data_IF_551409410462
#
_entry.id   IF_551409410462
#
_cell.length_a   1.000
_cell.length_b   1.000
_cell.length_c   1.000
_cell.angle_alpha   90.00
_cell.angle_beta   90.00
_cell.angle_gamma   90.00
#
_symmetry.space_group_name_H-M   'P 1'
#
loop_
_entity.id
_entity.type
_entity.pdbx_description
1 polymer ?
#
# COMPACT_ATOMS: atom_id res chain seq x y z
N UNK A 1 -44.90 -15.27 -7.81
CA UNK A 1 -45.67 -15.00 -6.26
C UNK A 1 -45.24 -16.08 -5.04
N UNK A 2 -44.34 -15.24 -3.98
CA UNK A 2 -43.55 -15.83 -3.06
C UNK A 2 -44.83 -16.20 -2.15
N UNK A 3 -45.16 -17.78 -2.26
CA UNK A 3 -45.88 -18.64 -1.11
C UNK A 3 -45.12 -18.68 -0.08
N UNK A 4 -45.99 -17.88 0.94
CA UNK A 4 -45.36 -17.97 2.53
C UNK A 4 -46.59 -19.24 3.30
N UNK A 5 -47.43 -19.35 2.38
CA UNK A 5 -48.37 -20.40 3.46
C UNK A 5 -49.19 -19.15 4.58
N UNK A 6 -49.39 -19.78 5.47
CA UNK A 6 -50.04 -19.29 7.01
C UNK A 6 -48.73 -18.46 7.56
N UNK A 7 -47.61 -18.42 7.49
CA UNK A 7 -46.56 -17.73 7.94
C UNK A 7 -46.33 -16.45 7.82
N UNK A 8 -46.81 -16.29 6.59
CA UNK A 8 -46.60 -14.82 5.78
C UNK A 8 -47.05 -13.63 6.38
N UNK A 9 -47.74 -13.92 7.95
CA UNK A 9 -47.64 -12.66 9.03
C UNK A 9 -46.65 -12.66 9.94
N UNK A 10 -45.78 -13.96 10.14
CA UNK A 10 -44.68 -13.52 10.40
C UNK A 10 -44.00 -13.36 10.05
N UNK A 11 -43.53 -14.17 8.56
CA UNK A 11 -42.35 -13.38 7.88
C UNK A 11 -42.11 -12.33 7.86
N UNK A 12 -43.37 -11.40 7.50
CA UNK A 12 -43.03 -10.44 7.33
C UNK A 12 -43.39 -8.82 8.28
N UNK A 13 -43.58 -9.31 9.56
CA UNK A 13 -42.98 -8.85 11.05
C UNK A 13 -41.45 -9.05 11.13
N UNK A 14 -41.35 -10.25 10.92
CA UNK A 14 -39.65 -10.05 11.63
C UNK A 14 -38.88 -9.45 10.16
N UNK A 15 -39.23 -9.97 8.84
CA UNK A 15 -38.67 -8.76 7.64
C UNK A 15 -38.71 -7.61 7.90
N UNK A 16 -39.87 -6.85 8.49
CA UNK A 16 -39.82 -5.70 8.79
C UNK A 16 -38.97 -5.14 9.81
N UNK A 17 -38.14 -5.85 10.53
CA UNK A 17 -37.69 -6.09 12.22
C UNK A 17 -35.91 -5.96 11.68
N UNK A 18 -36.18 -6.59 10.79
CA UNK A 18 -34.57 -6.83 9.87
C UNK A 18 -34.52 -5.44 9.68
N UNK A 19 -35.22 -4.96 8.61
CA UNK A 19 -35.17 -3.70 7.90
C UNK A 19 -34.79 -2.62 8.41
N UNK A 20 -35.66 -2.28 9.65
CA UNK A 20 -35.41 -1.54 10.35
C UNK A 20 -33.97 -1.49 11.24
N UNK A 21 -33.28 -2.32 11.79
CA UNK A 21 -32.26 -2.50 11.78
C UNK A 21 -31.33 -2.52 10.85
N UNK A 22 -31.48 -2.97 9.35
CA UNK A 22 -30.65 -2.70 8.56
C UNK A 22 -30.46 -1.00 8.30
N UNK A 23 -31.56 -0.04 8.50
CA UNK A 23 -31.59 1.42 8.43
C UNK A 23 -31.12 1.57 9.44
N UNK A 24 -30.74 0.89 11.03
CA UNK A 24 -29.60 1.73 11.84
C UNK A 24 -28.78 1.94 11.47
N UNK A 25 -28.08 0.76 10.84
CA UNK A 25 -26.85 0.22 10.65
C UNK A 25 -26.64 0.88 9.65
N UNK A 26 -27.22 2.05 8.95
CA UNK A 26 -26.44 3.03 7.71
C UNK A 26 -26.43 2.10 6.71
N UNK A 27 -27.10 1.14 6.13
CA UNK A 27 -26.88 0.13 5.29
C UNK A 27 -27.76 0.97 3.72
N UNK A 28 -28.58 1.25 4.38
CA UNK A 28 -29.44 2.69 3.69
C UNK A 28 -29.14 3.26 2.42
N UNK A 29 -28.15 4.49 3.85
CA UNK A 29 -27.88 5.54 3.18
C UNK A 29 -27.22 5.58 1.74
N UNK A 30 -27.66 6.75 0.78
CA UNK A 30 -27.05 6.80 -0.41
C UNK A 30 -27.23 5.16 -1.44
N UNK A 31 -28.33 4.40 -1.03
CA UNK A 31 -28.18 3.37 -1.70
C UNK A 31 -29.46 2.82 -2.10
N UNK A 32 -30.07 2.05 -2.55
CA UNK A 32 -31.33 1.09 -3.05
C UNK A 32 -31.90 0.42 -2.46
N UNK A 33 -33.24 1.21 -1.44
CA UNK A 33 -33.83 0.39 -0.73
C UNK A 33 -34.46 -0.92 -0.77
N UNK A 34 -34.93 -1.43 -2.19
CA UNK A 34 -34.98 -2.74 -3.04
C UNK A 34 -34.17 -3.93 -2.58
N UNK A 35 -32.79 -3.40 -2.50
CA UNK A 35 -31.82 -4.31 -2.31
C UNK A 35 -32.59 -5.09 -0.96
N UNK A 36 -32.47 -3.53 0.36
CA UNK A 36 -32.33 -4.45 1.72
C UNK A 36 -33.99 -4.69 2.24
N UNK A 37 -34.56 -4.91 1.38
CA UNK A 37 -36.06 -5.69 1.59
C UNK A 37 -35.82 -7.17 0.38
N UNK A 38 -35.30 -7.11 -0.36
CA UNK A 38 -35.05 -8.31 -1.04
C UNK A 38 -34.50 -9.26 -0.10
N UNK A 39 -33.04 -8.77 0.67
CA UNK A 39 -32.27 -9.46 1.93
C UNK A 39 -32.61 -9.48 2.59
N UNK A 40 -33.67 -8.99 3.58
CA UNK A 40 -34.16 -9.08 4.55
C UNK A 40 -35.64 -9.99 4.91
N UNK A 41 -36.04 -9.85 2.93
CA UNK A 41 -37.61 -11.22 2.65
C UNK A 41 -36.66 -12.79 3.02
N UNK A 42 -35.76 -12.39 2.05
CA UNK A 42 -34.74 -14.12 1.99
C UNK A 42 -34.35 -14.13 3.85
N UNK A 43 -33.48 -13.64 4.36
CA UNK A 43 -33.42 -13.69 5.96
C UNK A 43 -34.66 -14.36 6.33
N UNK A 44 -35.57 -13.57 6.46
CA UNK A 44 -36.91 -13.78 7.54
C UNK A 44 -37.20 -15.19 6.46
N UNK A 45 -37.04 -15.71 5.45
CA UNK A 45 -38.27 -16.98 4.97
C UNK A 45 -37.18 -18.02 5.31
N UNK A 46 -35.92 -17.93 5.75
CA UNK A 46 -35.08 -19.14 6.02
C UNK A 46 -35.16 -18.90 7.69
N UNK A 47 -35.50 -17.92 8.55
CA UNK A 47 -35.81 -18.15 9.44
C UNK A 47 -36.88 -18.88 10.05
N UNK A 48 -37.73 -18.59 9.33
CA UNK A 48 -38.64 -19.74 9.37
C UNK A 48 -38.93 -21.10 8.42
N UNK A 49 -38.02 -21.71 8.14
CA UNK A 49 -37.51 -22.66 7.73
C UNK A 49 -38.23 -23.00 5.94
N UNK A 50 -38.27 -21.66 5.31
CA UNK A 50 -39.07 -21.71 3.68
C UNK A 50 -37.88 -21.47 3.14
N UNK A 51 -37.09 -22.14 2.30
CA UNK A 51 -36.02 -21.94 1.87
C UNK A 51 -36.67 -21.65 -0.19
N UNK A 52 -36.71 -20.36 -0.22
CA UNK A 52 -36.79 -19.37 -1.17
C UNK A 52 -35.46 -19.30 -2.21
N UNK A 53 -35.99 -19.62 -3.14
CA UNK A 53 -34.41 -19.43 -4.20
C UNK A 53 -34.28 -17.63 -4.22
N UNK A 54 -32.82 -17.55 -4.32
CA UNK A 54 -32.55 -16.27 -4.43
C UNK A 54 -32.99 -15.45 -5.49
N UNK A 55 -33.23 -16.11 -6.42
CA UNK A 55 -33.51 -16.14 -7.80
C UNK A 55 -35.00 -15.87 -7.68
N UNK A 56 -35.80 -16.25 -7.23
CA UNK A 56 -37.64 -16.10 -6.76
C UNK A 56 -37.57 -14.91 -6.23
N UNK A 57 -36.95 -14.45 -4.99
CA UNK A 57 -36.85 -13.06 -4.58
C UNK A 57 -36.20 -11.90 -5.47
N UNK A 58 -35.70 -12.31 -6.29
CA UNK A 58 -35.30 -11.20 -7.22
C UNK A 58 -35.62 -10.87 -8.40
N UNK A 59 -36.40 -12.38 -8.86
CA UNK A 59 -37.88 -11.67 -9.95
C UNK A 59 -38.84 -10.88 -9.35
N UNK A 60 -39.35 -10.75 -7.85
CA UNK A 60 -40.10 -10.37 -7.31
C UNK A 60 -40.19 -8.26 -6.82
N UNK A 61 -38.73 -8.79 -6.29
CA UNK A 61 -38.25 -7.13 -5.47
C UNK A 61 -37.34 -6.60 -6.67
N UNK A 62 -37.39 -6.54 -8.23
CA UNK A 62 -36.45 -6.55 -9.20
C UNK A 62 -35.57 -5.52 -8.98
N UNK A 63 -34.61 -6.61 -8.28
CA UNK A 63 -33.11 -5.99 -7.99
C UNK A 63 -32.03 -7.26 -8.32
N UNK A 64 -31.03 -7.27 -9.13
CA UNK A 64 -29.75 -8.20 -9.18
C UNK A 64 -29.28 -9.14 -8.28
N UNK A 65 -29.44 -10.41 -8.65
CA UNK A 65 -28.58 -11.14 -7.48
C UNK A 65 -27.49 -10.92 -6.82
N UNK A 66 -26.21 -10.03 -7.19
CA UNK A 66 -25.27 -9.24 -6.91
C UNK A 66 -25.52 -8.96 -5.90
N UNK A 67 -26.29 -7.97 -5.91
CA UNK A 67 -27.38 -6.27 -4.94
C UNK A 67 -27.32 -7.56 -3.98
N UNK A 68 -28.69 -8.24 -4.03
CA UNK A 68 -28.74 -9.00 -2.81
C UNK A 68 -28.09 -9.30 -2.25
N UNK A 69 -27.09 -10.41 -2.25
CA UNK A 69 -25.72 -11.04 -1.98
C UNK A 69 -24.60 -9.85 -1.22
N UNK A 70 -24.04 -8.63 -1.49
CA UNK A 70 -23.73 -7.74 -1.21
C UNK A 70 -24.41 -7.48 -0.04
N UNK A 71 -25.75 -6.96 0.19
CA UNK A 71 -26.48 -6.69 1.05
C UNK A 71 -26.66 -7.97 2.63
N UNK A 72 -26.56 -9.05 2.09
CA UNK A 72 -26.40 -10.13 3.34
C UNK A 72 -25.18 -10.11 3.63
N UNK A 73 -24.06 -9.86 2.70
CA UNK A 73 -22.55 -10.03 3.31
C UNK A 73 -22.52 -8.74 4.48
N UNK A 74 -23.09 -8.08 3.86
CA UNK A 74 -22.85 -6.61 4.56
C UNK A 74 -23.69 -7.02 6.20
N UNK A 75 -24.87 -7.56 6.22
CA UNK A 75 -25.35 -7.50 7.39
C UNK A 75 -24.56 -8.59 8.18
N UNK A 76 -24.16 -9.36 7.70
CA UNK A 76 -23.89 -10.88 8.18
C UNK A 76 -22.22 -10.41 9.16
N UNK A 77 -21.55 -9.30 8.38
CA UNK A 77 -20.74 -8.66 9.19
C UNK A 77 -21.09 -7.51 10.67
N UNK A 78 -22.18 -6.90 10.64
CA UNK A 78 -22.84 -6.32 11.58
C UNK A 78 -22.96 -7.13 12.58
N UNK A 79 -22.66 -6.68 13.83
CA UNK A 79 -22.99 -7.58 15.42
C UNK A 79 -24.64 -7.83 15.64
N UNK A 80 -25.50 -7.32 14.64
CA UNK A 80 -27.01 -8.14 14.88
C UNK A 80 -26.91 -9.23 13.54
N UNK A 81 -26.42 -9.46 13.04
CA UNK A 81 -26.04 -10.51 12.15
C UNK A 81 -25.24 -11.80 12.55
N UNK A 82 -24.88 -11.72 13.66
CA UNK A 82 -24.02 -12.63 14.79
C UNK A 82 -25.10 -13.31 15.89
N UNK A 83 -26.27 -12.64 16.09
CA UNK A 83 -27.35 -12.73 16.60
C UNK A 83 -27.70 -14.30 16.59
N UNK A 84 -28.21 -14.96 16.97
CA UNK A 84 -29.45 -16.00 16.79
C UNK A 84 -31.02 -15.06 16.44
N UNK A 85 -31.80 -16.12 15.69
CA UNK A 85 -33.25 -15.70 15.31
C UNK A 85 -33.97 -15.26 16.56
N UNK A 86 -33.83 -15.77 18.00
CA UNK A 86 -34.30 -15.96 19.16
C UNK A 86 -33.65 -14.65 19.57
N UNK A 87 -32.33 -14.56 19.38
CA UNK A 87 -31.77 -12.57 20.57
C UNK A 87 -32.45 -11.45 19.54
N UNK A 88 -32.44 -12.10 18.30
CA UNK A 88 -32.78 -10.52 17.30
C UNK A 88 -33.69 -10.57 17.61
N UNK A 89 -34.78 -11.69 18.13
CA UNK A 89 -36.53 -10.55 18.32
C UNK A 89 -36.62 -10.47 19.50
N UNK A 90 -35.46 -10.41 20.44
CA UNK A 90 -35.84 -10.14 22.22
C UNK A 90 -35.11 -8.96 21.98
N UNK A 91 -33.98 -8.81 21.66
CA UNK A 91 -33.27 -7.75 22.13
C UNK A 91 -33.01 -6.98 20.79
N UNK A 92 -33.13 -5.74 21.10
CA UNK A 92 -32.62 -4.08 20.10
C UNK A 92 -31.19 -3.61 20.57
N UNK A 93 -29.89 -4.29 19.73
CA UNK A 93 -28.63 -3.58 20.44
C UNK A 93 -29.07 -2.11 19.61
N UNK A 94 -28.48 -1.14 20.79
CA UNK A 94 -28.49 0.20 20.86
C UNK A 94 -26.92 0.53 19.17
N UNK A 95 -26.31 0.03 19.29
CA UNK A 95 -24.64 0.25 18.76
C UNK A 95 -25.42 0.26 17.01
N UNK A 96 -24.88 1.07 16.84
CA UNK A 96 -25.29 1.86 14.99
C UNK A 96 -23.99 1.20 14.52
N UNK A 97 -24.03 0.72 13.38
CA UNK A 97 -22.58 0.82 12.35
C UNK A 97 -22.34 1.56 11.65
N UNK A 98 -20.85 1.84 11.41
CA UNK A 98 -20.40 2.78 9.80
C UNK A 98 -20.97 2.51 8.53
N UNK A 99 -21.30 3.38 7.55
CA UNK A 99 -21.59 3.30 6.02
C UNK A 99 -20.89 2.04 5.94
N UNK A 100 -21.10 1.32 4.80
CA UNK A 100 -20.35 0.46 4.04
C UNK A 100 -18.96 1.20 3.24
N UNK A 101 -19.31 2.23 2.71
CA UNK A 101 -18.24 2.79 1.83
C UNK A 101 -17.36 3.50 3.15
N UNK A 102 -17.51 3.70 4.05
CA UNK A 102 -16.63 4.08 5.23
C UNK A 102 -15.93 2.93 5.45
N UNK A 103 -16.51 1.81 5.96
CA UNK A 103 -16.15 0.49 6.06
C UNK A 103 -15.20 -0.05 4.76
N UNK A 104 -15.60 -0.19 2.92
CA UNK A 104 -14.93 -0.24 2.69
C UNK A 104 -13.62 -0.01 2.46
N UNK A 105 -13.51 1.39 2.49
CA UNK A 105 -11.94 2.69 2.57
C UNK A 105 -11.25 2.37 3.67
N UNK A 106 -11.77 2.08 5.39
CA UNK A 106 -11.17 1.57 6.32
C UNK A 106 -10.25 0.40 6.23
N UNK A 107 -10.98 -0.69 5.44
CA UNK A 107 -10.64 -1.60 5.01
C UNK A 107 -9.28 -1.79 3.78
N UNK A 108 -9.68 -1.07 2.81
CA UNK A 108 -8.19 -0.73 1.81
C UNK A 108 -7.23 -0.41 2.90
N UNK A 109 -7.30 0.36 3.53
CA UNK A 109 -6.22 1.40 4.00
C UNK A 109 -5.12 0.82 5.13
N UNK A 110 -6.15 -0.19 5.60
CA UNK A 110 -5.33 -1.21 6.82
C UNK A 110 -4.77 -2.21 5.57
N UNK A 111 -5.51 -2.82 4.67
CA UNK A 111 -4.28 -3.61 3.60
C UNK A 111 -3.35 -3.06 3.23
N UNK A 112 -3.79 -1.81 2.68
CA UNK A 112 -2.42 -1.33 1.92
C UNK A 112 -0.93 -0.60 3.08
N UNK A 113 -1.56 -0.52 4.11
CA UNK A 113 -0.49 -0.53 5.26
C UNK A 113 0.24 -1.61 5.75
N UNK A 114 -0.50 -2.78 5.42
CA UNK A 114 -0.34 -4.30 5.96
C UNK A 114 0.72 -4.56 4.76
N UNK A 115 0.50 -4.37 3.58
CA UNK A 115 1.42 -4.87 2.25
C UNK A 115 2.58 -3.78 2.30
N UNK A 116 2.69 -2.34 2.73
CA UNK A 116 3.89 -1.91 3.21
C UNK A 116 4.94 -2.32 3.94
N UNK A 117 3.93 -3.00 5.37
CA UNK A 117 4.83 -3.08 5.96
C UNK A 117 5.87 -4.65 5.82
N UNK A 118 5.34 -5.44 5.13
CA UNK A 118 5.68 -6.61 4.34
C UNK A 118 6.57 -6.28 3.09
N UNK A 119 5.94 -5.34 2.56
CA UNK A 119 7.56 -4.92 1.66
C UNK A 119 9.00 -4.55 2.12
N UNK A 120 8.45 -3.59 3.35
CA UNK A 120 9.51 -2.83 4.08
C UNK A 120 10.39 -4.07 4.91
N UNK A 121 9.43 -5.02 4.89
CA UNK A 121 10.30 -6.51 6.20
C UNK A 121 11.24 -7.11 5.33
N UNK A 122 10.46 -7.25 3.95
CA UNK A 122 11.21 -7.92 2.91
C UNK A 122 12.96 -7.17 2.35
N UNK A 123 12.05 -6.05 2.18
CA UNK A 123 13.62 -4.87 1.79
C UNK A 123 14.34 -5.20 3.02
N UNK A 124 14.20 -5.14 4.22
CA UNK A 124 15.12 -5.28 5.41
C UNK A 124 16.09 -6.90 5.45
N UNK A 125 15.26 -7.74 5.40
CA UNK A 125 15.49 -9.24 5.10
C UNK A 125 17.09 -9.11 4.06
N UNK A 126 16.39 -8.38 2.85
CA UNK A 126 17.52 -8.16 1.42
C UNK A 126 18.79 -7.65 1.81
N UNK A 127 18.18 -6.29 2.52
CA UNK A 127 19.51 -5.95 2.92
C UNK A 127 20.17 -6.25 3.74
N UNK A 128 20.01 -7.09 5.03
CA UNK A 128 20.57 -8.04 5.41
C UNK A 128 21.38 -9.45 5.01
N UNK A 129 21.03 -9.77 3.97
CA UNK A 129 21.66 -10.66 3.18
C UNK A 129 22.47 -10.42 2.63
N UNK A 130 22.66 -8.85 2.07
CA UNK A 130 23.93 -8.68 1.56
C UNK A 130 25.04 -7.97 1.83
N UNK A 131 24.56 -7.71 2.93
CA UNK A 131 25.54 -6.84 4.03
C UNK A 131 26.48 -7.55 4.37
N UNK A 132 27.01 -8.71 4.25
CA UNK A 132 27.84 -9.27 4.73
C UNK A 132 29.55 -9.10 3.41
N UNK A 133 28.45 -9.38 2.36
CA UNK A 133 29.22 -9.34 0.52
C UNK A 133 29.42 -7.85 0.53
N UNK A 134 28.72 -6.49 0.67
CA UNK A 134 28.99 -5.17 0.86
C UNK A 134 30.21 -4.82 1.36
N UNK A 135 30.36 -5.51 3.21
CA UNK A 135 31.70 -5.47 3.95
C UNK A 135 33.04 -5.73 2.87
N UNK A 136 32.46 -7.02 2.70
CA UNK A 136 33.85 -7.31 1.98
C UNK A 136 34.34 -6.81 0.45
N UNK A 137 33.14 -6.35 0.04
CA UNK A 137 33.82 -5.26 -0.93
C UNK A 137 34.43 -4.01 -0.65
N UNK A 138 34.16 -3.48 0.13
CA UNK A 138 34.48 -2.56 0.43
C UNK A 138 35.97 -2.77 1.43
N UNK A 139 36.49 -3.93 1.69
CA UNK A 139 37.76 -4.00 2.23
C UNK A 139 38.46 -4.37 0.36
N UNK A 140 38.04 -5.07 0.06
CA UNK A 140 38.71 -5.07 -1.28
C UNK A 140 38.86 -3.88 -2.34
N UNK A 141 38.14 -3.12 -2.17
CA UNK A 141 38.37 -1.80 -2.98
C UNK A 141 39.07 -0.85 -1.96
N UNK A 142 39.15 -1.00 -0.87
CA UNK A 142 40.43 0.01 -0.23
C UNK A 142 41.83 -0.49 -0.42
N UNK A 143 41.98 -2.04 -0.12
CA UNK A 143 42.66 -2.82 -0.70
C UNK A 143 43.34 -2.14 -1.89
N UNK A 144 42.65 -2.04 -2.96
CA UNK A 144 42.89 -2.20 -4.95
C UNK A 144 43.16 -0.79 -4.58
N UNK A 145 42.88 0.28 -3.65
CA UNK A 145 42.71 1.61 -3.68
C UNK A 145 44.11 2.16 -2.90
N UNK A 146 44.49 1.78 -1.87
CA UNK A 146 46.03 1.85 -1.44
C UNK A 146 47.27 1.04 -2.37
N UNK A 147 46.64 0.53 -3.39
CA UNK A 147 47.52 -0.24 -4.20
C UNK A 147 47.90 0.33 -5.94
N UNK A 148 47.07 1.72 -5.50
CA UNK A 148 46.25 2.33 -6.53
C UNK A 148 47.49 3.15 -7.35
N UNK A 149 47.69 3.30 -8.72
CA UNK A 149 49.10 4.46 -8.97
C UNK A 149 48.65 5.43 -8.15
N UNK A 150 47.52 6.51 -8.08
CA UNK A 150 47.17 7.38 -7.25
C UNK A 150 47.70 7.44 -5.93
N UNK A 151 47.68 6.06 -5.25
CA UNK A 151 48.42 5.97 -4.03
C UNK A 151 50.35 5.83 -3.74
N UNK A 152 50.70 5.85 -5.22
CA UNK A 152 52.04 5.34 -5.35
C UNK A 152 52.38 7.39 -5.76
N UNK A 153 51.44 8.19 -6.19
CA UNK A 153 51.80 9.28 -6.69
C UNK A 153 52.17 10.31 -5.45
N UNK A 154 51.07 9.52 -4.47
CA UNK A 154 50.65 10.86 -2.98
C UNK A 154 52.41 10.58 -2.29
N UNK A 155 53.13 9.47 -2.44
CA UNK A 155 54.16 8.83 -1.77
C UNK A 155 55.50 9.11 -2.46
N UNK A 156 55.33 9.60 -4.04
CA UNK A 156 56.07 9.54 -4.85
C UNK A 156 57.50 10.65 -4.93
N UNK A 157 57.87 10.73 -3.43
CA UNK A 157 59.66 11.74 -3.40
C UNK A 157 59.87 11.00 -2.60
N UNK A 158 59.65 9.97 -2.26
CA UNK A 158 60.15 9.11 -0.83
C UNK A 158 60.95 8.28 -0.92
N UNK A 159 60.09 7.53 -1.78
CA UNK A 159 61.26 6.19 -2.31
C UNK A 159 62.46 5.98 -3.31
N UNK A 160 63.11 7.59 -3.97
CA UNK A 160 63.76 7.64 -5.44
C UNK A 160 65.03 7.45 -5.15
N UNK A 161 65.04 7.09 -3.59
CA UNK A 161 67.23 7.59 -2.98
C UNK A 161 67.48 5.96 -2.69
N UNK A 162 66.92 4.70 -3.68
CA UNK A 162 67.19 3.15 -3.69
C UNK A 162 68.20 2.95 -2.54
N UNK A 163 67.53 3.05 -1.08
CA UNK A 163 67.42 2.90 0.30
C UNK A 163 66.43 1.51 0.62
N UNK A 164 67.05 0.37 0.74
CA UNK A 164 65.91 -0.71 0.67
C UNK A 164 65.25 -0.40 2.79
N UNK A 165 65.94 0.31 3.86
CA UNK A 165 65.49 0.62 4.47
C UNK A 165 64.20 1.43 4.30
N UNK A 166 63.95 2.66 3.48
CA UNK A 166 63.27 3.84 3.05
C UNK A 166 62.07 3.49 2.29
N UNK A 167 62.52 2.06 1.55
CA UNK A 167 61.08 1.81 1.00
C UNK A 167 59.98 1.17 2.25
N UNK A 168 60.54 0.23 2.83
CA UNK A 168 59.42 -0.36 3.91
C UNK A 168 59.35 0.51 4.66
N UNK A 169 59.51 2.41 5.27
CA UNK A 169 59.02 3.05 5.41
C UNK A 169 58.12 3.16 4.75
N UNK A 170 58.60 3.92 3.36
CA UNK A 170 56.94 4.70 2.74
C UNK A 170 55.72 3.48 2.11
N UNK A 171 56.03 2.73 2.48
CA UNK A 171 55.01 1.97 2.31
C UNK A 171 53.85 2.32 3.93
N UNK A 172 54.78 2.49 5.08
CA UNK A 172 53.85 2.31 6.18
C UNK A 172 53.03 4.30 6.22
N UNK A 173 54.15 4.58 5.67
CA UNK A 173 53.78 6.20 5.37
C UNK A 173 52.53 6.25 4.35
N UNK A 174 52.88 5.51 3.12
CA UNK A 174 51.66 5.33 2.13
C UNK A 174 50.46 5.07 3.27
N UNK A 175 50.22 4.23 3.93
CA UNK A 175 48.98 3.55 4.48
C UNK A 175 48.88 4.56 5.58
N UNK A 176 49.50 5.28 6.37
CA UNK A 176 48.77 6.55 7.16
C UNK A 176 48.64 7.41 6.75
N UNK A 177 49.12 7.77 5.47
CA UNK A 177 48.05 9.27 4.94
C UNK A 177 47.33 8.83 3.93
N UNK A 178 47.02 7.21 3.41
CA UNK A 178 46.14 7.05 2.61
C UNK A 178 44.79 7.01 4.24
N UNK A 179 44.77 6.97 5.50
CA UNK A 179 43.88 6.25 6.08
C UNK A 179 43.61 7.91 6.42
N UNK A 180 44.39 8.76 6.96
CA UNK A 180 44.05 10.02 7.42
C UNK A 180 43.33 10.61 5.93
N UNK A 181 43.25 10.57 4.91
CA UNK A 181 42.69 11.41 3.49
C UNK A 181 41.82 10.78 3.73
N UNK A 182 41.39 9.06 3.95
CA UNK A 182 40.28 8.56 3.76
C UNK A 182 39.23 9.04 5.07
N UNK A 183 39.75 9.32 6.20
CA UNK A 183 38.84 9.48 7.81
C UNK A 183 38.40 11.59 7.45
N UNK A 184 39.21 12.07 6.52
CA UNK A 184 38.93 13.55 6.20
C UNK A 184 37.70 13.59 5.38
N UNK A 185 37.91 12.59 4.56
CA UNK A 185 37.04 12.48 3.40
C UNK A 185 35.05 12.04 4.04
N UNK A 186 35.44 11.19 5.44
CA UNK A 186 34.35 11.03 5.72
C UNK A 186 33.51 11.79 7.05
N UNK A 187 34.29 12.65 7.11
CA UNK A 187 34.16 13.95 8.18
C UNK A 187 33.73 14.66 7.38
N UNK A 188 34.13 15.16 5.72
CA UNK A 188 33.52 15.92 5.09
C UNK A 188 32.67 14.87 4.13
N UNK A 189 31.25 14.51 5.16
CA UNK A 189 30.11 14.75 4.08
C UNK A 189 29.99 15.56 3.35
N UNK A 190 30.44 16.46 2.34
CA UNK A 190 29.86 17.01 1.54
C UNK A 190 28.36 17.31 1.80
N UNK A 191 27.88 18.44 2.25
CA UNK A 191 26.63 19.19 2.18
C UNK A 191 26.49 19.13 1.12
N UNK A 192 25.73 18.18 0.37
CA UNK A 192 25.40 17.35 -1.03
C UNK A 192 25.40 18.97 -2.08
N UNK A 193 26.61 19.58 -2.31
CA UNK A 193 26.62 20.51 -3.26
C UNK A 193 26.52 19.98 -4.55
N UNK A 194 25.32 20.03 -5.38
CA UNK A 194 25.17 20.20 -6.57
C UNK A 194 26.11 18.88 -7.61
N UNK A 195 26.48 17.76 -7.34
CA UNK A 195 27.14 17.31 -7.87
C UNK A 195 26.54 16.00 -8.37
N UNK A 196 25.67 16.00 -8.01
CA UNK A 196 24.39 14.75 -8.42
C UNK A 196 24.25 14.68 -10.29
N UNK A 197 24.57 16.30 -10.86
CA UNK A 197 24.00 16.48 -12.59
C UNK A 197 25.46 15.80 -13.23
N UNK A 198 26.47 16.09 -12.51
CA UNK A 198 27.74 15.98 -13.23
C UNK A 198 28.25 14.06 -13.11
N UNK A 199 27.21 13.23 -12.49
CA UNK A 199 27.49 11.82 -12.55
C UNK A 199 26.72 10.97 -14.00
N UNK A 200 27.60 9.75 -14.29
CA UNK A 200 27.21 9.19 -15.17
C UNK A 200 25.39 8.71 -14.22
N UNK A 201 24.55 9.02 -15.13
CA UNK A 201 23.01 8.20 -14.69
C UNK A 201 22.87 6.59 -14.66
N UNK A 202 21.87 6.08 -13.22
CA UNK A 202 22.12 4.97 -13.45
C UNK A 202 21.31 4.20 -14.80
N UNK A 203 20.77 5.09 -15.91
CA UNK A 203 20.47 4.69 -16.88
C UNK A 203 21.99 3.97 -17.80
N UNK A 204 22.47 5.01 -18.05
CA UNK A 204 24.26 5.35 -18.39
C UNK A 204 24.83 3.99 -17.94
N UNK A 205 24.95 3.47 -16.80
CA UNK A 205 25.45 2.71 -16.23
C UNK A 205 24.67 1.12 -16.35
N UNK A 206 23.94 0.90 -17.11
CA UNK A 206 22.82 0.01 -17.36
C UNK A 206 22.25 -0.92 -16.52
N UNK A 207 22.10 -0.07 -15.28
CA UNK A 207 21.34 -0.18 -14.55
C UNK A 207 19.45 0.26 -14.66
N UNK A 208 18.66 -0.30 -14.97
CA UNK A 208 17.15 0.13 -15.25
C UNK A 208 16.45 -0.32 -13.65
N UNK A 209 15.99 0.94 -13.98
CA UNK A 209 14.68 1.40 -12.37
C UNK A 209 13.64 0.17 -12.86
N UNK A 210 13.28 -0.15 -11.42
CA UNK A 210 12.46 -1.46 -10.91
C UNK A 210 10.83 -0.58 -11.99
N UNK A 211 9.91 -1.99 -12.32
CA UNK A 211 8.96 -1.64 -12.95
C UNK A 211 8.32 -1.05 -12.41
N UNK A 212 7.83 -1.13 -10.85
CA UNK A 212 7.23 0.14 -9.89
C UNK A 212 7.96 1.67 -9.93
N UNK A 213 8.67 2.21 -9.98
CA UNK A 213 9.71 3.07 -10.26
C UNK A 213 9.30 3.84 -11.87
N UNK A 214 9.35 2.94 -12.79
CA UNK A 214 8.72 3.13 -14.53
C UNK A 214 7.42 3.80 -13.92
N UNK A 215 6.92 2.69 -13.57
CA UNK A 215 5.24 3.51 -13.61
C UNK A 215 4.72 5.06 -12.97
N UNK A 216 5.64 4.88 -11.70
CA UNK A 216 5.24 6.38 -11.06
C UNK A 216 5.90 7.24 -12.03
N UNK A 217 7.27 7.12 -12.60
CA UNK A 217 7.57 8.42 -13.45
C UNK A 217 6.44 8.66 -14.50
N UNK A 218 6.05 7.39 -15.10
CA UNK A 218 4.74 7.94 -16.44
C UNK A 218 4.24 8.35 -15.66
N UNK A 219 3.28 8.50 -14.71
CA UNK A 219 2.31 9.25 -14.08
C UNK A 219 2.69 10.70 -13.42
N UNK A 220 3.96 10.80 -13.24
CA UNK A 220 3.98 11.99 -12.93
C UNK A 220 4.22 12.97 -13.88
N UNK A 221 5.15 12.47 -15.34
CA UNK A 221 4.78 13.49 -16.60
C UNK A 221 3.65 13.58 -17.04
N UNK A 222 2.19 12.32 -17.14
CA UNK A 222 1.61 12.69 -17.43
C UNK A 222 0.57 14.15 -16.74
N UNK A 223 0.76 14.24 -15.26
CA UNK A 223 0.48 14.91 -14.53
C UNK A 223 1.33 16.69 -14.72
N UNK A 224 2.35 16.46 -15.23
CA UNK A 224 3.14 17.65 -15.35
C UNK A 224 2.59 18.09 -17.32
N UNK A 225 2.31 17.35 -17.64
CA UNK A 225 1.33 17.33 -18.83
C UNK A 225 0.39 18.34 -18.96
N UNK A 226 -0.40 17.89 -18.43
CA UNK A 226 -1.96 18.49 -17.77
C UNK A 226 -1.50 20.07 -17.08
N UNK A 227 -0.32 19.86 -16.27
CA UNK A 227 -0.56 21.44 -15.57
C UNK A 227 -0.13 22.66 -16.69
N UNK A 228 0.72 22.46 -17.55
CA UNK A 228 1.23 23.14 -18.64
C UNK A 228 0.09 23.37 -19.55
N UNK A 229 -1.19 22.91 -19.60
CA UNK A 229 -2.42 23.31 -20.61
C UNK A 229 -3.64 23.95 -20.24
N UNK A 230 -3.10 24.55 -18.73
CA UNK A 230 -4.38 25.62 -17.95
C UNK A 230 -3.83 26.77 -18.04
N UNK A 231 -3.50 27.55 -18.67
CA UNK A 231 -2.69 28.88 -18.12
C UNK A 231 -3.05 29.63 -19.37
N UNK A 232 -3.87 28.92 -20.73
CA UNK A 232 -4.41 29.43 -21.88
C UNK A 232 -6.12 29.62 -22.11
N UNK A 233 -6.11 30.97 -21.72
CA UNK A 233 -7.84 31.40 -22.59
C UNK A 233 -8.49 31.30 -20.81
N UNK A 234 -8.63 32.90 -20.28
CA UNK A 234 -9.63 33.24 -19.49
C UNK A 234 -10.06 34.84 -19.86
N UNK A 235 -10.69 35.01 -20.84
CA UNK A 235 -11.73 35.87 -21.26
C UNK A 235 -13.00 35.62 -21.70
N UNK A 236 -13.88 36.16 -20.79
CA UNK A 236 -15.21 35.82 -21.05
C UNK A 236 -15.46 37.48 -20.97
N UNK A 237 -16.11 37.91 -21.96
CA UNK A 237 -16.66 39.10 -22.39
C UNK A 237 -18.08 39.13 -21.99
N UNK A 238 -18.39 39.89 -20.73
CA UNK A 238 -19.90 40.11 -20.27
C UNK A 238 -20.84 41.30 -20.73
N UNK A 239 -21.28 41.12 -21.86
CA UNK A 239 -22.89 42.18 -22.17
C UNK A 239 -23.79 41.16 -22.74
#
# INVERSE_FOLDING_TARGET
>A
MLDFGDKQKEIALLATRIIQRMKRDWMSTGRRPTGICGAALLLASRAFNLNRSVADIVNIVHVSHGVVKRRLDEFANTPSGLLTIDEFNNVDLEESEDPPAFQESKKRMIEEEKRKRDEEKAADSAVNEFEPLRREFEVELQKRLKNSPYAKMIVGNIADQGVPELSKASCILRDEMMDTVFELAEEHSPSTSSYSEYGPTLESLGLKPSYSQQVERKINETIKSDSNNTEGDGNLDLT
#
